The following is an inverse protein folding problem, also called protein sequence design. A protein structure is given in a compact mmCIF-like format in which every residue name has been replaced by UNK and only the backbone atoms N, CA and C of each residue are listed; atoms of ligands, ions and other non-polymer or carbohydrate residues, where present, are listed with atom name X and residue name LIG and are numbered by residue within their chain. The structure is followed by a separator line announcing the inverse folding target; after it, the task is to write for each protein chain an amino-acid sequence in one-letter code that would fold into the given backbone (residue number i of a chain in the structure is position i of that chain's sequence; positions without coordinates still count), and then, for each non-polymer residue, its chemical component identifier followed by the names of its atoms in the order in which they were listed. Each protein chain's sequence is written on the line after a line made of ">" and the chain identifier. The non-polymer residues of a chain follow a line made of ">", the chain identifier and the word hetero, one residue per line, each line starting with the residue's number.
data_IF_755409817519
#
_entry.id   IF_755409817519
#
_cell.length_a   1.000
_cell.length_b   1.000
_cell.length_c   1.000
_cell.angle_alpha   90.00
_cell.angle_beta   90.00
_cell.angle_gamma   90.00
#
_symmetry.space_group_name_H-M   'P 1'
#
loop_
_entity.id
_entity.type
_entity.pdbx_description
1 polymer ?
#
# COMPACT_ATOMS: atom_id res chain seq x y z
N UNK A 1 18.96 -29.28 11.84
CA UNK A 1 17.65 -28.62 11.99
C UNK A 1 16.99 -28.61 10.70
N UNK A 2 15.78 -29.67 10.90
CA UNK A 2 14.74 -29.78 9.93
C UNK A 2 14.08 -28.99 8.58
N UNK A 3 14.10 -29.08 7.46
CA UNK A 3 14.19 -28.01 6.58
C UNK A 3 12.85 -27.50 6.50
N UNK A 4 11.59 -27.75 7.20
CA UNK A 4 10.27 -27.22 7.38
C UNK A 4 10.17 -26.46 8.49
N UNK A 5 11.13 -27.05 9.77
CA UNK A 5 10.63 -25.80 10.54
C UNK A 5 11.13 -24.26 10.39
N UNK A 6 11.90 -23.74 9.23
CA UNK A 6 12.28 -22.67 9.43
C UNK A 6 11.09 -21.89 8.69
N UNK A 7 10.15 -22.46 7.96
CA UNK A 7 8.30 -22.30 7.09
C UNK A 7 7.47 -21.97 8.31
N UNK A 8 8.06 -21.94 9.73
CA UNK A 8 6.82 -22.21 10.71
C UNK A 8 6.90 -20.53 10.91
N UNK A 9 5.42 -20.32 11.13
CA UNK A 9 4.66 -18.78 11.72
C UNK A 9 5.38 -18.57 12.83
N UNK A 10 6.29 -18.99 13.77
CA UNK A 10 6.94 -18.41 15.23
C UNK A 10 8.82 -18.53 14.21
N UNK A 11 9.09 -18.70 13.03
CA UNK A 11 10.31 -18.69 12.93
C UNK A 11 10.70 -17.79 10.91
N UNK A 12 9.18 -17.49 10.95
CA UNK A 12 9.17 -16.30 9.84
C UNK A 12 9.23 -15.04 10.59
N UNK A 13 9.82 -13.91 9.86
CA UNK A 13 9.92 -12.78 10.59
C UNK A 13 8.64 -12.12 10.41
N UNK A 14 8.17 -11.56 11.30
CA UNK A 14 6.78 -10.89 11.19
C UNK A 14 7.15 -9.29 10.29
N UNK A 15 6.03 -8.91 9.27
CA UNK A 15 5.53 -8.09 8.47
C UNK A 15 6.58 -7.00 9.36
N UNK A 16 7.19 -6.41 8.69
CA UNK A 16 8.00 -4.89 9.50
C UNK A 16 7.28 -3.37 9.53
N UNK A 17 6.96 -3.19 10.37
CA UNK A 17 6.49 -1.42 10.19
C UNK A 17 7.89 -0.49 9.62
N UNK A 18 7.49 -0.20 8.49
CA UNK A 18 8.83 0.88 8.11
C UNK A 18 8.52 2.07 8.09
N UNK A 19 8.95 3.05 8.41
CA UNK A 19 8.65 4.40 8.78
C UNK A 19 9.38 5.20 7.36
N UNK A 20 8.56 5.88 6.96
CA UNK A 20 8.52 7.12 5.88
C UNK A 20 8.03 8.47 5.88
N UNK A 21 9.05 9.40 5.28
CA UNK A 21 8.20 10.86 5.61
C UNK A 21 7.64 10.79 3.91
N UNK A 22 6.63 10.87 3.96
CA UNK A 22 5.51 10.77 2.75
C UNK A 22 5.60 12.27 2.53
N UNK A 23 6.01 13.43 3.25
CA UNK A 23 5.94 14.70 2.87
C UNK A 23 6.62 15.37 4.34
N UNK A 24 7.77 16.16 3.66
CA UNK A 24 8.33 17.63 4.11
C UNK A 24 7.34 18.80 4.87
N UNK A 25 6.16 18.60 4.45
CA UNK A 25 4.80 19.52 5.00
C UNK A 25 4.46 19.09 6.53
N UNK A 26 4.53 18.14 6.70
CA UNK A 26 3.89 17.63 8.07
C UNK A 26 5.25 17.41 8.97
N UNK A 27 4.33 18.34 10.07
CA UNK A 27 5.76 18.92 10.77
C UNK A 27 5.83 18.39 12.18
N UNK A 28 6.30 18.08 13.41
CA UNK A 28 5.96 17.71 14.77
C UNK A 28 6.10 18.81 15.83
N UNK A 29 6.30 18.75 16.91
CA UNK A 29 6.22 19.95 17.59
C UNK A 29 8.40 20.48 17.69
N UNK A 30 8.77 19.59 17.11
CA UNK A 30 10.29 20.00 17.33
C UNK A 30 10.41 20.70 15.61
N UNK A 31 9.24 20.82 15.02
CA UNK A 31 9.79 21.47 13.57
C UNK A 31 10.46 19.83 12.89
N UNK A 32 10.42 19.18 12.68
CA UNK A 32 10.34 17.88 12.42
C UNK A 32 9.81 17.15 11.17
N UNK A 33 10.00 16.81 10.26
CA UNK A 33 9.02 16.15 9.11
C UNK A 33 8.80 14.69 10.07
N UNK A 34 7.46 14.65 9.97
CA UNK A 34 6.10 13.48 10.73
C UNK A 34 6.44 12.05 9.62
N UNK A 35 7.27 10.62 10.20
CA UNK A 35 7.41 9.33 9.81
C UNK A 35 6.30 9.04 9.55
N UNK A 36 5.57 8.50 9.42
CA UNK A 36 4.10 7.41 8.65
C UNK A 36 4.81 6.39 8.87
N UNK A 37 3.93 5.32 8.97
CA UNK A 37 4.19 4.12 9.41
C UNK A 37 3.79 3.33 8.89
N UNK A 38 3.83 2.34 8.23
CA UNK A 38 3.62 1.71 6.86
C UNK A 38 4.20 0.05 6.60
N UNK A 39 3.16 -0.82 6.96
CA UNK A 39 2.89 -2.08 6.97
C UNK A 39 2.91 -2.67 5.28
N UNK A 40 3.42 -3.94 5.26
CA UNK A 40 2.88 -4.58 4.22
C UNK A 40 1.49 -5.37 4.72
N UNK A 41 1.02 -5.70 3.34
CA UNK A 41 -1.05 -6.52 3.65
C UNK A 41 -0.50 -7.95 3.26
N UNK A 42 -1.31 -8.98 3.78
CA UNK A 42 -1.09 -9.99 3.38
C UNK A 42 -1.60 -10.67 2.22
N UNK A 43 -1.31 -11.23 2.00
CA UNK A 43 -2.00 -11.93 0.12
C UNK A 43 -3.15 -11.98 0.09
N UNK A 44 -4.28 -12.08 1.46
CA UNK A 44 -5.57 -12.09 0.74
C UNK A 44 -6.24 -10.97 0.94
N UNK A 45 -5.27 -10.29 1.85
CA UNK A 45 -5.93 -8.41 1.64
C UNK A 45 -5.71 -7.79 0.43
N UNK A 46 -4.49 -8.57 -0.41
CA UNK A 46 -4.07 -7.62 -1.46
C UNK A 46 -5.43 -8.21 -2.51
N UNK A 47 -5.65 -9.88 -2.62
CA UNK A 47 -6.60 -10.16 -3.55
C UNK A 47 -7.67 -9.77 -3.12
N UNK A 48 -7.94 -9.94 -1.81
CA UNK A 48 -9.59 -8.95 -1.42
C UNK A 48 -9.54 -7.25 -1.98
N UNK A 49 -8.42 -6.59 -1.86
CA UNK A 49 -9.02 -5.22 -2.34
C UNK A 49 -8.68 -5.43 -4.09
N UNK A 50 -7.85 -5.67 -4.76
CA UNK A 50 -7.60 -6.00 -6.05
C UNK A 50 -9.17 -6.87 -6.79
N UNK A 51 -9.87 -7.55 -6.23
CA UNK A 51 -10.80 -8.09 -6.88
C UNK A 51 -11.81 -6.96 -6.45
N UNK A 52 -11.62 -6.22 -5.16
CA UNK A 52 -12.93 -4.82 -4.93
C UNK A 52 -13.00 -4.15 -6.34
N UNK A 53 -11.77 -3.88 -6.70
CA UNK A 53 -11.41 -3.03 -8.40
C UNK A 53 -11.12 -3.83 -9.30
N UNK A 54 -12.10 -4.61 -9.50
CA UNK A 54 -11.88 -5.66 -10.78
C UNK A 54 -13.55 -5.86 -10.98
N UNK A 55 -13.67 -5.34 -11.95
CA UNK A 55 -15.19 -5.31 -12.93
C UNK A 55 -14.87 -5.90 -14.27
N UNK A 56 -16.41 -6.28 -14.25
CA UNK A 56 -16.70 -7.22 -15.51
C UNK A 56 -17.04 -5.89 -16.89
N UNK A 57 -16.35 -5.59 -17.85
CA UNK A 57 -16.40 -4.95 -18.75
C UNK A 57 -17.16 -5.45 -19.85
N UNK A 58 -17.61 -4.96 -20.63
CA UNK A 58 -18.53 -6.14 -22.06
C UNK A 58 -17.53 -6.12 -22.95
N UNK A 59 -17.06 -6.95 -23.71
CA UNK A 59 -15.82 -7.14 -25.24
C UNK A 59 -16.96 -6.23 -26.64
N UNK A 60 -15.55 -5.51 -26.42
CA UNK A 60 -16.34 -4.61 -27.63
C UNK A 60 -16.57 -5.66 -29.35
N UNK A 61 -17.96 -5.67 -29.88
CA UNK A 61 -18.07 -6.49 -30.79
C UNK A 61 -18.70 -7.59 -30.63
N UNK A 62 -18.76 -8.37 -29.18
CA UNK A 62 -18.80 -9.59 -29.01
C UNK A 62 -20.48 -9.52 -27.76
N UNK A 63 -21.56 -10.39 -28.41
CA UNK A 63 -22.77 -9.80 -27.89
C UNK A 63 -22.80 -10.93 -26.38
N UNK A 64 -23.02 -10.71 -25.11
CA UNK A 64 -22.73 -11.51 -23.60
C UNK A 64 -21.87 -11.90 -23.15
N UNK A 65 -20.32 -11.30 -23.74
CA UNK A 65 -18.68 -11.42 -23.88
C UNK A 65 -18.53 -10.72 -22.79
N UNK A 66 -17.96 -11.02 -21.74
CA UNK A 66 -17.10 -10.23 -20.66
C UNK A 66 -16.11 -10.22 -20.53
N UNK A 67 -15.16 -9.24 -20.13
CA UNK A 67 -13.66 -9.29 -19.65
C UNK A 67 -13.24 -8.59 -18.06
N UNK A 68 -12.45 -9.10 -17.47
CA UNK A 68 -12.33 -8.46 -16.24
C UNK A 68 -11.59 -7.15 -16.41
N UNK A 69 -11.26 -5.79 -16.21
CA UNK A 69 -10.62 -4.83 -15.99
C UNK A 69 -10.63 -4.60 -14.25
N UNK A 70 -9.54 -3.93 -14.32
CA UNK A 70 -8.99 -3.99 -13.18
C UNK A 70 -9.18 -2.16 -13.34
N UNK A 71 -9.55 -1.52 -12.25
CA UNK A 71 -8.87 0.18 -12.25
C UNK A 71 -7.39 -0.25 -10.60
N UNK A 72 -6.81 -0.13 -11.38
CA UNK A 72 -5.48 0.24 -11.03
C UNK A 72 -4.89 1.32 -9.95
N UNK A 73 -5.99 2.48 -10.37
CA UNK A 73 -5.42 3.84 -10.13
C UNK A 73 -6.29 3.50 -8.26
N UNK A 74 -7.81 3.03 -8.58
CA UNK A 74 -8.40 2.51 -7.64
C UNK A 74 -7.16 1.74 -6.53
N UNK A 75 -7.40 0.55 -7.01
CA UNK A 75 -6.11 -0.52 -6.69
C UNK A 75 -5.11 0.19 -5.68
N UNK A 76 -4.01 0.63 -6.21
CA UNK A 76 -2.96 1.08 -5.69
C UNK A 76 -3.66 2.01 -3.98
N UNK A 77 -4.70 3.22 -4.70
CA UNK A 77 -5.12 4.25 -3.77
C UNK A 77 -5.54 3.48 -2.35
N UNK A 78 -6.55 1.96 -3.01
CA UNK A 78 -7.18 1.69 -1.53
C UNK A 78 -5.74 0.44 -0.92
N UNK A 79 -4.69 0.10 -1.61
CA UNK A 79 -3.30 -0.95 -0.92
C UNK A 79 -2.47 -0.01 0.01
N UNK A 80 -2.78 1.40 -0.78
CA UNK A 80 -2.27 2.83 0.11
C UNK A 80 -2.82 2.74 1.88
N UNK A 81 -4.13 2.75 1.41
CA UNK A 81 -4.97 3.12 3.29
C UNK A 81 -4.68 1.83 3.75
N UNK A 82 -5.09 0.61 3.14
CA UNK A 82 -4.60 -0.45 4.20
C UNK A 82 -3.42 -0.78 4.49
N UNK A 83 -2.18 -0.29 3.85
CA UNK A 83 -0.86 -0.14 4.47
C UNK A 83 -0.10 0.71 5.49
N UNK A 84 -1.24 1.98 4.94
CA UNK A 84 -0.64 2.86 6.03
C UNK A 84 -1.39 2.57 7.59
N UNK A 85 -0.78 2.51 8.71
CA UNK A 85 -0.91 2.38 10.13
C UNK A 85 -1.02 3.90 10.89
N UNK A 86 0.03 4.58 10.41
CA UNK A 86 -0.01 5.95 11.09
C UNK A 86 0.27 7.27 9.56
N UNK A 87 -0.62 8.21 9.60
CA UNK A 87 -1.58 8.29 10.54
C UNK A 87 -2.55 7.45 10.05
N UNK A 88 -3.49 7.50 11.01
CA UNK A 88 -5.08 6.97 10.90
C UNK A 88 -5.95 7.66 9.91
N UNK A 89 -5.87 7.33 8.53
CA UNK A 89 -6.34 7.51 7.45
C UNK A 89 -8.17 7.54 7.62
N UNK A 90 -8.54 6.47 8.26
CA UNK A 90 -9.91 6.01 8.71
C UNK A 90 -10.24 7.57 9.80
N UNK A 91 -9.61 8.28 10.40
CA UNK A 91 -10.08 9.20 11.55
C UNK A 91 -10.90 10.37 11.06
N UNK A 92 -12.03 10.12 11.80
CA UNK A 92 -13.02 11.45 11.17
C UNK A 92 -12.50 12.58 11.53
N UNK A 93 -12.25 13.28 12.65
CA UNK A 93 -11.43 14.16 12.57
C UNK A 93 -10.73 14.96 11.49
N UNK A 94 -9.90 14.03 11.09
CA UNK A 94 -8.67 14.40 10.32
C UNK A 94 -9.38 14.20 8.89
N UNK A 95 -10.21 13.01 8.69
CA UNK A 95 -11.44 12.96 7.26
C UNK A 95 -11.96 14.95 6.95
N UNK A 96 -12.56 15.55 8.34
CA UNK A 96 -13.47 16.51 8.23
C UNK A 96 -12.60 17.52 8.32
N UNK A 97 -11.27 17.54 8.91
CA UNK A 97 -10.41 18.83 8.84
C UNK A 97 -9.83 19.41 7.34
N UNK A 98 -9.78 18.50 6.33
CA UNK A 98 -9.79 18.44 4.97
C UNK A 98 -11.07 18.74 4.07
N UNK A 99 -12.25 17.98 4.70
CA UNK A 99 -12.90 18.59 3.86
C UNK A 99 -13.45 17.09 2.94
N UNK A 100 -12.78 16.28 3.00
CA UNK A 100 -13.24 14.71 2.50
C UNK A 100 -13.51 14.07 3.02
N UNK A 101 -14.46 12.48 2.15
CA UNK A 101 -15.14 11.72 3.10
C UNK A 101 -14.32 10.58 2.40
N UNK A 102 -13.72 9.80 2.71
CA UNK A 102 -12.78 8.28 1.79
C UNK A 102 -11.45 8.74 2.63
N UNK A 103 -10.79 7.65 2.87
CA UNK A 103 -9.20 7.63 3.34
C UNK A 103 -8.79 7.90 1.45
N UNK A 104 -8.63 7.36 0.50
CA UNK A 104 -8.25 7.35 -0.81
C UNK A 104 -8.37 8.51 -0.91
N UNK A 105 -9.37 9.31 -1.06
CA UNK A 105 -9.29 10.93 -1.59
C UNK A 105 -8.28 11.66 -0.24
N UNK A 106 -8.59 11.15 0.66
CA UNK A 106 -7.72 12.12 1.86
C UNK A 106 -6.46 12.16 1.42
N UNK A 107 -5.81 11.03 0.93
CA UNK A 107 -4.43 10.94 0.72
C UNK A 107 -4.13 11.79 -0.62
N UNK A 108 -4.62 11.76 -1.42
CA UNK A 108 -4.55 12.81 -2.72
C UNK A 108 -4.49 14.17 -2.20
N UNK A 109 -5.78 14.20 -1.26
CA UNK A 109 -6.17 16.16 -0.79
C UNK A 109 -5.06 16.23 0.13
N UNK A 110 -4.09 15.48 0.75
CA UNK A 110 -3.00 15.56 1.61
C UNK A 110 -1.48 15.81 1.19
N UNK A 111 -1.35 14.99 -0.07
CA UNK A 111 -0.04 14.44 -0.95
C UNK A 111 -0.25 15.83 -2.07
N UNK A 112 1.12 16.69 -2.08
CA UNK A 112 1.30 16.86 -3.81
C UNK A 112 1.25 15.64 -4.40
N UNK A 113 1.10 15.78 -6.28
CA UNK A 113 1.04 14.73 -6.78
C UNK A 113 2.64 13.82 -6.83
N UNK A 114 3.81 14.53 -6.44
CA UNK A 114 4.73 13.86 -6.61
C UNK A 114 5.21 13.10 -5.62
N UNK A 115 4.50 13.62 -3.79
CA UNK A 115 4.85 13.10 -3.12
C UNK A 115 3.50 11.81 -2.77
N UNK A 116 2.33 12.01 -3.24
CA UNK A 116 1.43 10.46 -3.41
C UNK A 116 2.24 9.75 -4.19
N UNK A 117 2.71 9.96 -5.53
CA UNK A 117 3.69 9.23 -6.00
C UNK A 117 4.51 8.43 -5.67
N UNK A 118 5.37 8.98 -4.92
CA UNK A 118 6.91 8.58 -4.07
C UNK A 118 6.21 7.41 -2.83
N UNK A 119 4.74 7.56 -2.40
CA UNK A 119 4.15 7.15 -1.08
C UNK A 119 3.70 5.72 -1.76
N UNK A 120 3.17 5.75 -3.07
CA UNK A 120 2.91 4.53 -3.39
C UNK A 120 3.64 3.52 -4.62
N UNK A 121 4.98 4.19 -4.73
CA UNK A 121 5.89 3.62 -5.44
C UNK A 121 6.63 2.99 -3.79
N UNK A 122 6.73 3.26 -2.65
CA UNK A 122 7.28 3.06 -1.27
C UNK A 122 6.04 2.10 -0.89
N UNK A 123 5.06 1.63 -1.18
CA UNK A 123 4.24 0.91 -0.54
C UNK A 123 4.35 -0.20 -1.57
N UNK A 124 4.56 -0.16 -2.83
CA UNK A 124 4.60 -1.60 -3.84
C UNK A 124 6.23 -2.06 -3.22
N UNK A 125 7.11 -1.11 -2.64
CA UNK A 125 8.42 -2.05 -2.72
C UNK A 125 8.10 -2.85 -1.51
N UNK A 126 7.61 -1.92 0.20
CA UNK A 126 7.37 -2.69 1.05
C UNK A 126 6.55 -3.74 0.48
N UNK A 127 5.77 -4.08 -0.48
CA UNK A 127 4.73 -5.19 -0.37
C UNK A 127 5.52 -6.30 -1.26
N UNK A 128 6.99 -6.35 -1.41
CA UNK A 128 7.29 -7.23 -3.04
C UNK A 128 7.26 -6.73 -3.89
N UNK A 129 7.08 -5.71 -4.28
CA UNK A 129 6.47 -5.27 -6.16
C UNK A 129 7.18 -5.09 -6.63
N UNK A 130 8.50 -4.62 -6.03
CA UNK A 130 9.74 -3.77 -6.64
C UNK A 130 10.60 -4.74 -6.43
N UNK A 131 10.92 -5.79 -5.88
CA UNK A 131 12.13 -6.39 -5.64
C UNK A 131 11.94 -7.36 -7.23
N UNK A 132 12.96 -7.10 -7.80
CA UNK A 132 13.78 -7.68 -9.01
C UNK A 132 14.31 -8.61 -8.07
N UNK A 133 14.12 -10.23 -8.49
CA UNK A 133 14.94 -11.69 -8.24
C UNK A 133 16.68 -11.21 -7.94
N UNK A 134 16.88 -10.35 -8.15
CA UNK A 134 18.03 -10.05 -8.18
C UNK A 134 18.77 -9.10 -6.85
N UNK A 135 18.18 -8.60 -6.27
CA UNK A 135 18.30 -7.86 -4.60
C UNK A 135 18.59 -9.03 -3.76
N UNK A 136 17.25 -9.68 -3.66
CA UNK A 136 17.00 -11.17 -2.64
C UNK A 136 18.55 -11.76 -2.44
N UNK A 137 18.99 -11.77 -3.42
CA UNK A 137 20.37 -13.12 -3.43
C UNK A 137 21.79 -12.57 -2.77
N UNK A 138 21.85 -11.05 -2.82
CA UNK A 138 23.07 -10.64 -2.33
C UNK A 138 23.05 -10.63 -0.77
N UNK A 139 22.00 -10.56 -0.23
CA UNK A 139 21.72 -10.02 1.24
C UNK A 139 21.84 -11.68 1.71
N UNK A 140 21.44 -12.62 1.72
CA UNK A 140 21.37 -13.70 1.72
C UNK A 140 23.12 -14.72 1.94
N UNK A 141 23.66 -13.55 1.59
CA UNK A 141 25.28 -13.90 1.14
C UNK A 141 26.38 -12.84 2.67
N UNK A 142 26.25 -12.08 3.35
CA UNK A 142 26.74 -11.44 4.07
C UNK A 142 26.39 -11.96 5.39
#
# INVERSE_FOLDING_TARGET
>A
MSGLSVFFAENVEKNEVVKYVASKRFKNEKDNPVEWQIGCVTSDEDEAIRKSCTRKVPIPGKKNAYMPETDFESYLGKLAVRCITYPNLNDAELQNSYGVMGADKLLKTMLKPGEYQDLLKKIQEINGFDESMEDMVEEAKN
#
